data_IF_940175056686
#
_entry.id   IF_940175056686
#
_cell.length_a   1.000
_cell.length_b   1.000
_cell.length_c   1.000
_cell.angle_alpha   90.00
_cell.angle_beta   90.00
_cell.angle_gamma   90.00
#
_symmetry.space_group_name_H-M   'P 1'
#
loop_
_entity.id
_entity.type
_entity.pdbx_description
1 polymer ?
#
# COMPACT_ATOMS: atom_id res chain seq x y z
N UNK A 1 -5.33 -13.16 14.06
CA UNK A 1 -5.06 -12.65 12.45
C UNK A 1 -6.03 -12.10 12.07
N UNK A 2 -6.54 -10.78 12.00
CA UNK A 2 -7.21 -10.36 10.97
C UNK A 2 -6.99 -10.32 9.33
N UNK A 3 -7.34 -11.26 8.73
CA UNK A 3 -7.46 -11.77 7.58
C UNK A 3 -7.98 -9.83 6.81
N UNK A 4 -6.16 -9.67 5.97
CA UNK A 4 -6.86 -8.22 4.86
C UNK A 4 -8.18 -8.51 3.94
N UNK A 5 -8.86 -9.16 4.04
CA UNK A 5 -10.03 -9.27 2.93
C UNK A 5 -10.53 -7.54 2.76
N UNK A 6 -10.28 -7.72 1.39
CA UNK A 6 -10.71 -6.60 0.44
C UNK A 6 -12.45 -6.81 1.11
N UNK A 7 -13.06 -5.85 1.84
CA UNK A 7 -14.21 -5.58 1.65
C UNK A 7 -14.91 -4.66 1.08
N UNK A 8 -15.49 -4.51 -0.29
CA UNK A 8 -15.52 -4.06 -1.18
C UNK A 8 -17.21 -3.54 -0.37
N UNK A 9 -17.87 -2.76 0.08
CA UNK A 9 -18.82 -1.94 0.08
C UNK A 9 -19.64 -0.87 -0.78
N UNK A 10 -21.00 -1.23 -0.87
CA UNK A 10 -21.84 -0.55 -1.71
C UNK A 10 -22.17 0.49 -1.07
N UNK A 11 -22.23 2.20 -1.20
CA UNK A 11 -22.74 3.20 -0.44
C UNK A 11 -23.16 3.93 -1.22
N UNK A 12 -23.84 4.81 -0.66
CA UNK A 12 -24.37 5.69 -1.98
C UNK A 12 -23.23 6.78 -1.75
N UNK A 13 -23.42 7.47 -2.61
CA UNK A 13 -22.17 9.02 -2.76
C UNK A 13 -22.94 10.11 -1.58
N UNK A 14 -24.12 10.00 -1.35
CA UNK A 14 -24.48 10.97 -0.17
C UNK A 14 -24.16 10.98 0.95
N UNK A 15 -24.04 9.45 1.29
CA UNK A 15 -23.75 8.93 2.81
C UNK A 15 -22.17 8.59 2.82
N UNK A 16 -21.40 8.44 1.68
CA UNK A 16 -20.29 8.61 1.39
C UNK A 16 -19.49 10.45 2.11
N UNK A 17 -20.41 11.46 1.33
CA UNK A 17 -19.69 12.49 1.89
C UNK A 17 -20.13 12.78 3.59
N UNK A 18 -21.09 12.11 3.68
CA UNK A 18 -21.87 12.73 5.37
C UNK A 18 -20.92 11.94 6.22
N UNK A 19 -20.04 10.56 5.72
CA UNK A 19 -19.01 10.07 6.59
C UNK A 19 -17.83 10.98 6.64
N UNK A 20 -17.32 10.97 4.98
CA UNK A 20 -16.14 12.20 5.21
C UNK A 20 -16.13 13.11 6.36
N UNK A 21 -17.23 13.97 6.06
CA UNK A 21 -17.63 15.21 6.65
C UNK A 21 -17.79 14.92 8.44
N UNK A 22 -18.29 14.16 9.15
CA UNK A 22 -19.08 14.41 10.57
C UNK A 22 -18.21 12.70 11.04
N UNK A 23 -17.28 11.86 10.21
CA UNK A 23 -17.04 10.85 10.92
C UNK A 23 -15.79 10.65 11.04
N UNK A 24 -15.21 10.64 12.45
CA UNK A 24 -13.43 10.44 12.60
C UNK A 24 -12.89 9.48 11.95
N UNK A 25 -13.68 7.86 12.31
CA UNK A 25 -12.86 7.34 11.33
C UNK A 25 -14.02 6.59 10.72
N UNK A 26 -14.55 6.39 8.96
CA UNK A 26 -15.18 6.22 8.24
C UNK A 26 -14.93 4.85 7.92
N UNK A 27 -13.99 4.43 7.96
CA UNK A 27 -13.43 2.85 7.75
C UNK A 27 -14.48 2.08 8.77
N UNK A 28 -14.13 2.50 10.08
CA UNK A 28 -14.43 1.43 11.52
C UNK A 28 -16.50 1.79 11.25
N UNK A 29 -16.68 2.62 10.88
CA UNK A 29 -18.47 3.19 10.78
C UNK A 29 -18.98 2.53 9.69
N UNK A 30 -18.62 2.93 8.62
CA UNK A 30 -18.99 1.83 7.67
C UNK A 30 -18.18 0.16 7.55
N UNK A 31 -17.62 -0.22 8.60
CA UNK A 31 -17.29 -2.00 8.88
C UNK A 31 -18.39 -1.93 9.85
N UNK A 32 -18.89 -1.51 10.61
CA UNK A 32 -19.49 -1.98 11.66
C UNK A 32 -21.31 -1.90 11.02
N UNK A 33 -21.57 -0.99 10.48
CA UNK A 33 -22.72 -0.42 9.81
C UNK A 33 -23.37 -1.62 8.62
N UNK A 34 -22.17 -1.95 8.00
CA UNK A 34 -22.26 -2.80 6.85
C UNK A 34 -22.49 -4.56 7.39
N UNK A 35 -21.53 -4.46 8.39
CA UNK A 35 -21.70 -6.26 9.43
C UNK A 35 -23.38 -6.28 9.41
N UNK A 36 -23.97 -5.20 9.83
CA UNK A 36 -25.30 -5.54 10.55
C UNK A 36 -26.41 -5.83 9.40
N UNK A 37 -26.05 -5.42 8.31
CA UNK A 37 -26.85 -5.17 6.98
C UNK A 37 -26.62 -6.22 6.28
N UNK A 38 -25.72 -6.96 6.16
CA UNK A 38 -25.12 -7.98 5.83
C UNK A 38 -26.16 -9.20 6.64
N UNK A 39 -25.95 -9.37 8.10
CA UNK A 39 -26.78 -9.92 8.78
C UNK A 39 -28.10 -10.28 8.74
N UNK A 40 -28.66 -8.62 8.06
CA UNK A 40 -30.02 -8.32 8.03
C UNK A 40 -30.62 -8.73 6.46
N UNK A 41 -29.99 -9.33 5.58
CA UNK A 41 -30.10 -9.99 4.61
C UNK A 41 -30.41 -8.38 3.09
N UNK A 42 -30.45 -7.21 3.57
CA UNK A 42 -30.82 -6.02 2.87
C UNK A 42 -29.51 -5.12 1.90
N UNK A 43 -29.15 -6.02 1.06
CA UNK A 43 -28.25 -5.63 0.53
C UNK A 43 -28.15 -5.84 -0.56
N UNK A 44 -29.61 -5.28 -1.57
CA UNK A 44 -29.54 -5.21 -2.75
C UNK A 44 -30.21 -4.17 -3.66
N UNK A 45 -29.89 -3.32 -3.63
CA UNK A 45 -30.11 -1.90 -4.06
C UNK A 45 -29.20 -1.64 -5.30
N UNK A 46 -29.35 -1.75 -6.90
CA UNK A 46 -28.32 -1.44 -7.84
C UNK A 46 -27.99 0.12 -7.90
N UNK A 47 -28.52 0.88 -6.96
CA UNK A 47 -28.06 2.28 -6.82
C UNK A 47 -26.47 2.70 -6.09
N UNK A 48 -26.23 1.63 -5.50
CA UNK A 48 -24.90 1.92 -4.60
C UNK A 48 -23.77 1.83 -5.54
N UNK A 49 -22.94 2.75 -5.10
CA UNK A 49 -21.53 2.71 -6.11
C UNK A 49 -20.35 1.49 -4.85
N UNK A 50 -20.09 1.17 -5.55
CA UNK A 50 -18.43 0.23 -5.03
C UNK A 50 -17.78 1.24 -4.38
N UNK A 51 -17.88 0.90 -2.89
CA UNK A 51 -16.54 1.62 -2.51
C UNK A 51 -15.37 1.14 -1.95
N UNK A 52 -14.33 0.57 -2.56
CA UNK A 52 -13.63 -0.66 -2.02
C UNK A 52 -12.68 0.57 -0.56
N UNK A 53 -12.64 0.13 0.29
CA UNK A 53 -12.48 1.20 1.58
C UNK A 53 -11.34 -0.02 2.33
N UNK A 54 -9.63 0.45 1.80
CA UNK A 54 -8.36 -0.08 2.85
C UNK A 54 -8.36 0.77 3.38
N UNK A 55 -8.48 -0.31 5.03
CA UNK A 55 -7.96 0.63 6.39
C UNK A 55 -6.81 0.81 6.04
N UNK A 56 -6.48 2.20 6.81
CA UNK A 56 -5.59 2.20 6.71
C UNK A 56 -4.60 1.72 8.42
N UNK A 57 -3.77 0.86 7.74
CA UNK A 57 -2.92 -0.18 8.77
C UNK A 57 -2.19 0.67 10.00
N UNK A 58 -1.94 0.13 11.23
CA UNK A 58 -1.25 0.80 12.00
C UNK A 58 0.21 0.92 11.56
N UNK A 59 0.62 0.53 10.83
CA UNK A 59 1.99 0.63 10.34
C UNK A 59 2.33 1.02 9.06
N UNK A 60 1.61 2.13 8.41
CA UNK A 60 1.78 2.77 7.23
C UNK A 60 1.92 4.19 7.56
N UNK A 61 2.82 4.57 6.53
CA UNK A 61 3.54 6.00 6.76
C UNK A 61 3.61 6.21 5.12
N UNK A 62 3.83 7.66 5.18
CA UNK A 62 4.48 8.60 4.48
C UNK A 62 6.02 7.96 4.38
N UNK A 63 6.48 8.01 3.03
CA UNK A 63 8.41 8.13 2.79
C UNK A 63 8.42 8.76 1.34
N UNK A 64 10.03 8.71 1.16
CA UNK A 64 10.90 9.48 -0.29
C UNK A 64 11.64 8.05 0.04
N UNK A 65 12.13 7.98 -1.20
CA UNK A 65 13.06 7.01 -1.92
C UNK A 65 14.69 7.96 -1.62
N UNK A 66 15.39 6.93 -0.26
CA UNK A 66 16.57 8.09 -0.07
C UNK A 66 17.51 7.12 -1.39
N UNK A 67 17.29 5.75 -1.53
CA UNK A 67 18.09 4.87 -2.67
C UNK A 67 17.76 3.80 -2.88
N UNK A 68 17.73 3.21 -3.84
CA UNK A 68 16.74 1.70 -4.08
C UNK A 68 18.90 0.66 -3.78
N UNK A 69 18.97 0.06 -3.53
CA UNK A 69 20.04 -0.74 -2.91
C UNK A 69 20.20 -2.09 -3.81
N UNK A 70 18.92 -2.71 -3.99
CA UNK A 70 18.98 -3.87 -5.06
C UNK A 70 16.96 -3.29 -5.41
N UNK A 71 16.78 -4.76 -6.56
CA UNK A 71 15.25 -4.65 -7.26
C UNK A 71 14.49 -5.02 -6.19
N UNK A 72 14.39 -5.42 -5.09
CA UNK A 72 13.21 -5.43 -4.12
C UNK A 72 14.28 -4.92 -2.60
N UNK A 73 14.92 -4.29 -2.38
CA UNK A 73 15.40 -4.00 -1.13
C UNK A 73 15.66 -2.05 -1.25
N UNK A 74 14.91 -1.63 -0.43
CA UNK A 74 14.74 -0.03 0.04
C UNK A 74 15.75 0.55 0.85
N UNK A 75 16.34 1.81 0.81
CA UNK A 75 16.01 2.61 1.40
C UNK A 75 15.09 3.67 1.78
N UNK A 76 14.60 3.96 3.15
CA UNK A 76 13.26 5.16 2.83
C UNK A 76 14.03 5.46 3.74
N UNK A 77 13.25 7.36 3.83
CA UNK A 77 13.24 7.63 4.53
C UNK A 77 11.77 8.40 4.92
N UNK A 78 11.78 7.53 6.14
CA UNK A 78 10.01 7.46 6.49
C UNK A 78 9.73 8.83 6.90
N UNK A 79 8.22 9.29 7.08
CA UNK A 79 8.04 10.34 8.08
C UNK A 79 6.83 9.69 9.62
N UNK A 80 7.49 9.92 10.37
CA UNK A 80 7.14 9.22 11.54
C UNK A 80 5.93 10.97 12.02
N UNK A 81 5.37 11.75 11.80
CA UNK A 81 4.82 12.63 12.20
C UNK A 81 5.81 13.58 12.96
N UNK A 82 5.11 14.56 13.99
CA UNK A 82 6.47 15.42 14.83
C UNK A 82 7.64 15.85 14.31
N UNK A 83 7.53 16.05 12.87
CA UNK A 83 9.07 16.43 12.16
C UNK A 83 9.72 15.68 12.27
N UNK A 84 9.77 14.01 12.84
CA UNK A 84 10.25 13.11 12.95
C UNK A 84 11.28 12.27 11.50
N UNK A 85 11.95 12.10 11.06
CA UNK A 85 12.03 11.39 9.53
C UNK A 85 12.72 9.96 10.27
N UNK A 86 12.58 9.04 9.73
CA UNK A 86 13.58 7.61 10.01
C UNK A 86 13.73 7.16 8.52
N UNK A 87 15.06 6.78 8.69
CA UNK A 87 15.77 6.21 7.63
C UNK A 87 15.98 4.55 8.05
N UNK A 88 15.35 3.68 7.13
CA UNK A 88 15.10 2.24 7.65
C UNK A 88 15.02 1.37 5.86
N UNK A 89 15.89 0.15 6.11
CA UNK A 89 16.09 -0.66 4.76
C UNK A 89 14.58 -1.37 4.91
N UNK A 90 13.88 -1.14 3.91
CA UNK A 90 12.70 -2.24 3.70
C UNK A 90 13.14 -3.49 2.62
N UNK A 91 12.32 -4.59 2.71
CA UNK A 91 12.43 -5.46 1.49
C UNK A 91 10.72 -5.35 0.98
N UNK A 92 10.64 -5.55 -0.74
CA UNK A 92 9.31 -5.58 -0.69
C UNK A 92 9.31 -6.76 -0.56
N UNK A 93 7.98 -7.48 -0.10
CA UNK A 93 7.04 -8.67 0.19
C UNK A 93 6.11 -8.96 -0.65
N UNK A 94 6.34 -10.33 -0.67
CA UNK A 94 5.49 -11.47 -1.46
C UNK A 94 6.95 -11.78 -2.79
N UNK A 95 7.72 -10.81 -3.26
CA UNK A 95 8.19 -10.65 -4.56
C UNK A 95 10.11 -11.26 -4.18
N UNK A 96 10.48 -11.77 -5.06
CA UNK A 96 12.16 -11.60 -5.45
C UNK A 96 12.30 -11.51 -6.49
N UNK A 97 13.64 -10.39 -6.41
CA UNK A 97 14.27 -9.26 -7.88
C UNK A 97 15.91 -10.59 -7.69
N UNK A 98 16.38 -10.86 -9.10
CA UNK A 98 17.78 -11.02 -9.39
C UNK A 98 18.78 -10.83 -8.66
N UNK A 99 19.89 -10.78 -8.36
CA UNK A 99 20.71 -10.56 -7.69
C UNK A 99 21.64 -9.40 -8.54
N UNK A 100 22.02 -8.59 -7.98
CA UNK A 100 22.27 -7.41 -8.53
C UNK A 100 23.71 -7.03 -9.41
N UNK A 101 24.24 -8.20 -9.72
CA UNK A 101 25.27 -8.74 -10.10
C UNK A 101 25.25 -9.42 -11.51
N UNK A 102 23.59 -9.59 -12.02
CA UNK A 102 22.52 -10.34 -13.18
C UNK A 102 22.77 -8.65 -13.80
N UNK A 103 22.43 -9.07 -15.43
CA UNK A 103 22.05 -7.80 -16.13
C UNK A 103 20.26 -8.18 -15.75
N UNK A 104 19.53 -8.88 -15.33
CA UNK A 104 18.30 -8.90 -14.86
C UNK A 104 18.13 -7.71 -13.31
N UNK A 105 18.84 -7.93 -12.58
CA UNK A 105 19.14 -7.66 -11.02
C UNK A 105 19.09 -5.99 -11.41
N UNK A 106 20.32 -5.74 -12.49
CA UNK A 106 20.63 -4.55 -12.73
C UNK A 106 19.68 -3.81 -13.55
N UNK A 107 19.06 -4.20 -14.52
CA UNK A 107 17.24 -4.02 -15.11
C UNK A 107 16.11 -3.49 -13.66
N UNK A 108 16.22 -4.40 -12.81
CA UNK A 108 15.34 -4.28 -11.62
C UNK A 108 15.80 -2.98 -10.94
N UNK A 109 16.67 -2.91 -10.60
CA UNK A 109 17.34 -1.30 -10.10
C UNK A 109 16.64 -0.26 -10.54
N UNK A 110 17.19 -0.25 -11.89
CA UNK A 110 17.17 0.76 -12.92
C UNK A 110 15.85 1.30 -12.73
N UNK A 111 15.03 0.20 -12.79
CA UNK A 111 13.35 -0.10 -12.91
C UNK A 111 12.63 0.70 -11.97
N UNK A 112 13.27 0.85 -10.54
CA UNK A 112 12.86 1.12 -9.72
C UNK A 112 12.99 2.46 -9.28
N UNK A 113 14.23 2.72 -9.65
CA UNK A 113 15.04 4.00 -9.60
C UNK A 113 14.22 5.03 -10.57
N UNK A 114 13.52 4.38 -11.85
CA UNK A 114 12.99 5.56 -12.65
C UNK A 114 11.59 5.36 -11.86
N UNK A 115 10.71 4.39 -11.63
CA UNK A 115 9.37 4.49 -11.04
C UNK A 115 9.16 5.52 -9.55
N UNK A 116 10.02 4.88 -9.02
CA UNK A 116 10.39 5.92 -7.24
C UNK A 116 10.77 7.25 -7.53
N UNK A 117 11.44 7.41 -8.64
CA UNK A 117 12.13 9.20 -8.95
C UNK A 117 11.11 10.64 -8.67
N UNK A 118 11.20 10.97 -7.77
CA UNK A 118 10.12 12.19 -7.47
C UNK A 118 8.38 11.61 -7.47
N UNK A 119 8.34 10.49 -7.07
CA UNK A 119 6.99 9.61 -6.87
C UNK A 119 6.90 9.90 -4.73
N UNK A 120 5.30 10.64 -4.62
CA UNK A 120 5.24 10.46 -3.14
C UNK A 120 4.56 8.66 -3.09
N UNK A 121 5.40 8.30 -1.60
CA UNK A 121 5.24 6.45 -1.31
C UNK A 121 4.21 6.92 0.11
N UNK A 122 3.70 5.95 0.06
CA UNK A 122 2.58 5.29 1.40
C UNK A 122 3.49 3.35 1.46
N UNK A 123 4.13 3.24 2.36
CA UNK A 123 4.77 2.63 2.68
C UNK A 123 4.11 1.69 4.24
N UNK A 124 3.28 0.51 3.60
CA UNK A 124 3.08 -0.45 4.91
C UNK A 124 3.83 -1.15 5.35
N UNK A 125 4.02 -1.13 6.29
CA UNK A 125 5.23 -2.15 7.05
C UNK A 125 4.72 -3.39 7.56
N UNK A 126 4.94 -4.67 7.53
CA UNK A 126 4.89 -6.00 7.93
C UNK A 126 6.32 -6.30 9.63
N UNK A 127 6.18 -7.28 9.50
CA UNK A 127 7.42 -7.94 10.78
C UNK A 127 8.85 -7.13 10.14
N UNK A 128 9.90 -7.09 11.02
CA UNK A 128 11.34 -7.01 10.84
C UNK A 128 12.08 -8.41 10.60
N UNK A 129 12.15 -8.56 9.66
CA UNK A 129 13.12 -9.85 9.33
C UNK A 129 13.87 -10.43 9.68
N UNK A 130 15.20 -11.21 9.71
CA UNK A 130 16.12 -11.85 10.64
C UNK A 130 17.44 -11.18 10.11
N UNK A 131 17.47 -10.74 8.70
CA UNK A 131 18.29 -9.46 8.55
C UNK A 131 18.19 -7.71 8.69
N UNK A 132 17.21 -7.49 9.44
CA UNK A 132 17.11 -6.18 10.29
C UNK A 132 16.04 -5.82 9.14
N UNK A 133 15.60 -5.90 8.36
CA UNK A 133 14.85 -4.90 7.18
C UNK A 133 13.35 -5.23 7.64
N UNK A 134 12.68 -4.26 7.07
CA UNK A 134 10.78 -4.81 7.20
C UNK A 134 10.49 -5.05 5.76
N UNK A 135 10.01 -5.82 6.00
CA UNK A 135 9.16 -6.43 5.19
C UNK A 135 7.99 -5.49 4.65
N UNK A 136 7.56 -4.78 3.46
CA UNK A 136 6.92 -3.67 3.16
C UNK A 136 6.21 -3.85 2.04
N UNK A 137 4.77 -3.45 1.68
CA UNK A 137 4.46 -2.89 0.56
C UNK A 137 4.80 -1.46 0.13
N UNK A 138 4.90 -0.80 -1.08
CA UNK A 138 5.29 -0.21 -1.07
C UNK A 138 4.12 0.69 -2.20
N UNK A 139 3.11 1.53 -2.11
CA UNK A 139 2.65 2.43 -2.92
C UNK A 139 3.21 3.22 -3.66
N UNK A 140 3.14 4.36 -4.74
CA UNK A 140 3.39 4.94 -5.15
C UNK A 140 2.51 5.78 -6.09
N UNK A 141 2.70 7.58 -6.02
CA UNK A 141 2.57 7.97 -7.46
C UNK A 141 3.25 9.40 -7.76
N UNK A 142 3.36 9.45 -8.90
CA UNK A 142 4.33 11.16 -9.34
C UNK A 142 2.70 11.64 -8.86
N UNK A 143 1.55 11.97 -9.58
CA UNK A 143 0.65 12.52 -9.51
C UNK A 143 -0.01 12.74 -8.34
N UNK A 144 -0.68 11.87 -7.06
CA UNK A 144 -0.92 12.08 -6.35
C UNK A 144 0.01 12.40 -5.22
N UNK A 145 -0.66 12.79 -4.46
CA UNK A 145 -0.22 12.81 -2.67
C UNK A 145 -0.60 13.18 -1.40
N UNK A 146 -1.74 12.75 -1.90
CA UNK A 146 -2.65 11.98 -0.23
C UNK A 146 -2.57 10.76 -0.09
N UNK A 147 -2.89 10.74 0.83
CA UNK A 147 -2.46 9.29 1.35
C UNK A 147 -3.96 7.91 0.73
N UNK A 148 -5.01 8.97 0.60
CA UNK A 148 -6.25 7.84 0.00
C UNK A 148 -6.23 7.89 -1.29
N UNK A 149 -5.51 8.72 -2.13
CA UNK A 149 -5.61 8.53 -3.08
C UNK A 149 -4.01 8.13 -3.78
N UNK A 150 -3.27 8.29 -3.43
CA UNK A 150 -2.29 6.77 -3.09
C UNK A 150 -2.26 5.53 -3.47
N UNK A 151 -3.17 5.41 -2.36
CA UNK A 151 -3.76 3.71 -2.15
C UNK A 151 -4.89 3.37 -3.41
N UNK A 152 -5.60 4.36 -3.55
CA UNK A 152 -6.98 3.69 -4.49
C UNK A 152 -6.95 4.03 -5.89
N UNK A 153 -5.65 4.98 -6.31
CA UNK A 153 -5.29 5.29 -7.92
C UNK A 153 -3.64 5.22 -7.92
N UNK A 154 -2.81 5.00 -7.37
CA UNK A 154 -1.23 4.78 -7.49
C UNK A 154 -0.89 3.79 -7.92
N UNK A 155 0.00 2.86 -7.65
CA UNK A 155 0.66 1.92 -7.77
C UNK A 155 1.22 1.14 -7.08
N UNK A 156 1.61 -0.14 -6.87
CA UNK A 156 2.05 -0.98 -6.10
C UNK A 156 3.32 -1.72 -6.81
N UNK A 157 4.29 -1.19 -6.52
CA UNK A 157 5.74 -1.66 -7.00
C UNK A 157 6.18 -2.86 -6.92
N UNK A 158 5.73 -3.76 -6.17
CA UNK A 158 5.91 -4.95 -6.02
C UNK A 158 5.12 -6.21 -6.81
N UNK A 159 3.94 -5.23 -7.17
CA UNK A 159 3.49 -5.70 -8.36
C UNK A 159 3.88 -5.56 -9.99
N UNK A 160 4.25 -4.46 -10.15
CA UNK A 160 4.60 -3.35 -11.03
C UNK A 160 5.97 -4.31 -11.46
N UNK A 161 7.09 -4.84 -10.87
CA UNK A 161 8.38 -5.62 -10.81
C UNK A 161 7.94 -6.63 -11.38
N UNK A 162 6.43 -7.12 -10.97
CA UNK A 162 6.25 -8.84 -11.20
C UNK A 162 5.88 -8.91 -12.87
N UNK A 163 5.01 -7.91 -12.73
CA UNK A 163 4.26 -7.73 -14.48
C UNK A 163 5.47 -6.95 -15.01
N UNK A 164 6.70 -6.50 -14.61
CA UNK A 164 7.60 -6.07 -16.20
C UNK A 164 8.27 -7.20 -15.98
N UNK A 165 8.26 -8.90 -15.01
CA UNK A 165 8.93 -9.98 -15.60
C UNK A 165 10.71 -9.54 -14.95
N UNK A 166 10.47 -8.66 -13.59
CA UNK A 166 12.14 -8.15 -13.17
C UNK A 166 12.30 -8.60 -11.63
N UNK A 167 11.02 -9.03 -11.03
CA UNK A 167 11.02 -10.42 -9.83
C UNK A 167 9.86 -11.10 -10.19
N UNK A 168 10.48 -12.24 -9.23
CA UNK A 168 9.26 -13.60 -9.12
C UNK A 168 8.45 -13.55 -8.05
N UNK A 169 7.69 -14.22 -8.24
CA UNK A 169 6.34 -14.13 -7.01
C UNK A 169 7.18 -14.85 -6.00
N UNK A 170 7.38 -14.68 -4.28
CA UNK A 170 7.99 -15.01 -3.68
C UNK A 170 6.66 -15.29 -2.34
N UNK A 171 6.98 -16.17 -1.84
CA UNK A 171 6.27 -16.49 -0.37
C UNK A 171 6.62 -16.82 0.96
N UNK A 172 6.18 -15.31 1.41
CA UNK A 172 7.42 -15.20 2.41
C UNK A 172 6.67 -15.68 3.80
N UNK A 173 7.44 -16.09 4.57
CA UNK A 173 7.31 -17.34 5.34
C UNK A 173 6.83 -16.70 7.23
#
# INVERSE_FOLDING_TARGET
MLNNDKIQIRISSELLEYCKKNVENVSLFIRESVRDKIDSGLLTDPSLEFVEIRCRTPYTYFATLEHAIDGDTLLLNFDAGFFINIKEKVRLIGIDAPELDTEKGQQALAFVEKELNGANLIVETRKKEKYGRYLAYVYYSVQYKEFDDIIRYGKLLNEELVKAGLANRYKDD
#
